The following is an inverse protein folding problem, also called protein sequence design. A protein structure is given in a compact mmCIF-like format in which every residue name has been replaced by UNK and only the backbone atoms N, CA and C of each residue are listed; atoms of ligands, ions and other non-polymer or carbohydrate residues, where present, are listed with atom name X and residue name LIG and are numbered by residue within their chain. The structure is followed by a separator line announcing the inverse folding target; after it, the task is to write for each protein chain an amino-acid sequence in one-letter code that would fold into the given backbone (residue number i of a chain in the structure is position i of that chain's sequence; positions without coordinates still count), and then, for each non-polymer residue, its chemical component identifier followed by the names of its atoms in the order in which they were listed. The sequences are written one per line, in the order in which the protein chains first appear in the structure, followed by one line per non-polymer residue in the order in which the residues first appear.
data_IF_861274908370
#
_entry.id   IF_861274908370
#
_cell.length_a   1.000
_cell.length_b   1.000
_cell.length_c   1.000
_cell.angle_alpha   90.00
_cell.angle_beta   90.00
_cell.angle_gamma   90.00
#
_symmetry.space_group_name_H-M   'P 1'
#
loop_
_entity.id
_entity.type
_entity.pdbx_description
1 polymer ?
#
# COMPACT_ATOMS: atom_id res chain seq x y z
N UNK A 1 9.22 12.34 -20.74
CA UNK A 1 8.37 12.11 -21.41
C UNK A 1 7.32 12.94 -21.21
N UNK A 2 7.01 13.94 -20.38
CA UNK A 2 5.81 15.05 -20.21
C UNK A 2 6.51 15.87 -19.45
N UNK A 3 5.75 17.28 -19.53
CA UNK A 3 6.64 18.59 -18.83
C UNK A 3 6.50 18.19 -17.30
N UNK A 4 7.38 18.46 -16.41
CA UNK A 4 7.85 18.51 -14.98
C UNK A 4 6.29 19.37 -14.56
N UNK A 5 6.10 20.17 -15.11
CA UNK A 5 4.82 21.10 -14.35
C UNK A 5 3.62 20.82 -15.22
N UNK A 6 3.48 20.01 -15.53
CA UNK A 6 2.03 19.73 -16.20
C UNK A 6 0.91 19.09 -15.35
N UNK A 7 1.05 18.99 -13.77
CA UNK A 7 -0.19 18.77 -12.91
C UNK A 7 -0.45 20.17 -12.33
N UNK A 8 0.68 20.99 -12.57
CA UNK A 8 0.02 22.56 -12.58
C UNK A 8 -0.96 23.37 -12.98
N UNK A 9 -0.22 22.88 -14.50
CA UNK A 9 -1.11 23.43 -15.49
C UNK A 9 -2.73 22.25 -15.68
N UNK A 10 -2.80 21.27 -15.26
CA UNK A 10 -4.21 20.91 -15.30
C UNK A 10 -5.61 21.26 -15.36
N UNK A 11 -6.21 21.56 -15.68
CA UNK A 11 -7.60 22.93 -15.56
C UNK A 11 -8.56 21.90 -14.62
N UNK A 12 -8.32 20.94 -14.13
CA UNK A 12 -9.67 20.35 -12.77
C UNK A 12 -8.70 20.30 -11.24
N UNK A 13 -7.83 20.65 -11.41
CA UNK A 13 -7.00 21.15 -10.06
C UNK A 13 -6.73 19.52 -9.48
N UNK A 14 -6.15 20.09 -8.38
CA UNK A 14 -6.12 18.96 -7.09
C UNK A 14 -7.90 18.74 -6.52
N UNK A 15 -7.69 17.20 -6.71
CA UNK A 15 -9.03 17.16 -6.06
C UNK A 15 -9.49 17.52 -4.21
N UNK A 16 -8.50 17.28 -3.99
CA UNK A 16 -9.00 17.05 -2.67
C UNK A 16 -9.18 18.70 -1.90
N UNK A 17 -7.73 19.62 -2.50
CA UNK A 17 -7.79 21.50 -2.46
C UNK A 17 -9.55 21.70 -2.96
N UNK A 18 -9.77 21.18 -4.06
CA UNK A 18 -11.64 21.31 -4.60
C UNK A 18 -12.51 21.07 -3.62
N UNK A 19 -12.21 19.78 -3.10
CA UNK A 19 -13.44 18.79 -2.23
C UNK A 19 -12.95 20.34 -0.67
N UNK A 20 -12.11 20.14 -0.21
CA UNK A 20 -12.06 21.38 1.23
C UNK A 20 -12.43 23.05 0.47
N UNK A 21 -11.84 23.69 -0.14
CA UNK A 21 -12.40 24.68 -0.47
C UNK A 21 -13.86 24.61 -0.38
N UNK A 22 -14.92 23.87 -1.44
CA UNK A 22 -16.43 23.65 -0.91
C UNK A 22 -16.75 23.20 -0.05
N UNK A 23 -16.08 22.60 1.14
CA UNK A 23 -16.84 22.24 1.89
C UNK A 23 -16.16 23.42 3.70
N UNK A 24 -15.27 23.84 2.89
CA UNK A 24 -14.92 25.28 4.03
C UNK A 24 -16.23 26.41 3.83
N UNK A 25 -16.22 26.57 2.54
CA UNK A 25 -17.78 27.31 2.06
C UNK A 25 -19.01 27.33 2.65
N UNK A 26 -19.33 25.80 2.87
CA UNK A 26 -20.44 24.90 3.41
C UNK A 26 -20.58 24.80 5.12
N UNK A 27 -19.25 25.51 5.59
CA UNK A 27 -19.11 25.49 7.02
C UNK A 27 -18.57 24.43 7.50
N UNK A 28 -18.71 23.01 6.80
CA UNK A 28 -18.59 21.74 7.81
C UNK A 28 -17.52 21.26 7.60
N UNK A 29 -16.22 21.99 7.23
CA UNK A 29 -14.72 21.53 7.15
C UNK A 29 -14.04 23.07 7.21
N UNK A 30 -13.08 22.74 7.92
CA UNK A 30 -11.75 24.12 8.33
C UNK A 30 -10.47 23.36 8.27
N UNK A 31 -9.48 24.65 8.15
CA UNK A 31 -8.29 24.10 8.10
C UNK A 31 -7.68 23.40 9.19
N UNK A 32 -8.14 23.49 10.50
CA UNK A 32 -7.96 22.76 11.46
C UNK A 32 -8.21 21.55 11.50
N UNK A 33 -9.69 20.95 10.72
CA UNK A 33 -10.00 19.43 10.73
C UNK A 33 -9.06 18.97 9.99
N UNK A 34 -8.79 19.42 8.66
CA UNK A 34 -8.01 19.41 7.68
C UNK A 34 -6.43 18.80 7.90
N UNK A 35 -5.91 19.40 9.07
CA UNK A 35 -4.16 19.35 9.21
C UNK A 35 -4.31 17.99 10.49
N UNK A 36 -5.29 18.54 11.64
CA UNK A 36 -5.80 16.95 12.43
C UNK A 36 -5.86 16.12 11.26
N UNK A 37 -6.82 15.93 10.43
CA UNK A 37 -6.89 14.54 9.93
C UNK A 37 -5.73 14.34 9.43
N UNK A 38 -5.38 14.78 8.85
CA UNK A 38 -3.27 14.85 7.53
C UNK A 38 -2.96 14.00 9.10
N UNK A 39 -2.82 14.33 10.08
CA UNK A 39 -1.61 14.20 11.14
C UNK A 39 -2.29 12.43 11.65
N UNK A 40 -3.61 12.80 11.83
CA UNK A 40 -4.12 11.29 12.45
C UNK A 40 -3.56 9.90 11.04
N UNK A 41 -4.07 10.73 9.95
CA UNK A 41 -3.85 9.28 8.72
C UNK A 41 -2.10 9.67 8.69
N UNK A 42 -1.53 9.88 8.67
CA UNK A 42 0.01 10.02 9.24
C UNK A 42 0.38 8.93 10.20
N UNK A 43 -0.15 9.26 11.62
CA UNK A 43 0.38 8.72 12.53
C UNK A 43 -0.06 6.88 12.24
N UNK A 44 -1.40 6.69 11.80
CA UNK A 44 -2.13 5.87 11.32
C UNK A 44 -1.21 4.81 10.06
N UNK A 45 -0.99 5.38 8.95
CA UNK A 45 0.16 4.64 8.31
C UNK A 45 1.61 4.23 8.77
N UNK A 46 2.01 5.18 9.66
CA UNK A 46 2.96 4.73 10.64
C UNK A 46 3.04 4.00 11.05
N UNK A 47 1.81 3.89 12.38
CA UNK A 47 1.76 2.78 12.90
C UNK A 47 1.37 1.12 11.98
N UNK A 48 0.96 1.21 11.18
CA UNK A 48 0.62 0.56 9.77
C UNK A 48 1.68 -0.52 9.07
N UNK A 49 2.69 0.66 9.00
CA UNK A 49 3.96 0.53 8.37
C UNK A 49 4.78 -0.59 9.53
N UNK A 50 4.57 0.04 10.53
CA UNK A 50 5.94 -0.74 11.89
C UNK A 50 4.77 -1.89 12.28
N UNK A 51 3.69 -2.00 11.80
CA UNK A 51 2.86 -3.50 12.59
C UNK A 51 3.63 -4.27 11.21
N UNK A 52 3.84 -3.53 9.77
CA UNK A 52 3.82 -4.79 8.46
C UNK A 52 5.39 -4.95 8.65
N UNK A 53 6.23 -4.28 8.94
CA UNK A 53 7.34 -4.29 9.06
C UNK A 53 7.79 -5.58 10.38
N UNK A 54 7.26 -5.97 11.08
CA UNK A 54 7.12 -6.97 12.33
C UNK A 54 7.11 -8.21 11.36
N UNK A 55 6.65 -8.07 10.83
CA UNK A 55 6.32 -9.53 9.46
C UNK A 55 7.40 -9.46 8.40
N UNK A 56 8.29 -8.42 8.28
CA UNK A 56 9.44 -8.74 7.50
C UNK A 56 9.74 -7.15 6.62
N UNK A 57 11.21 -7.47 6.35
CA UNK A 57 11.46 -6.10 5.45
C UNK A 57 12.23 -7.23 4.86
N UNK A 58 13.05 -6.23 3.05
CA UNK A 58 14.03 -6.42 2.89
C UNK A 58 15.63 -6.58 3.20
N UNK A 59 15.58 -5.78 4.32
CA UNK A 59 16.50 -5.87 5.34
C UNK A 59 16.57 -7.18 6.11
N UNK A 60 15.40 -7.04 7.00
CA UNK A 60 14.90 -8.26 7.50
C UNK A 60 14.65 -9.57 7.78
N UNK A 61 14.47 -10.05 6.13
CA UNK A 61 14.60 -11.45 6.01
C UNK A 61 13.36 -12.56 6.32
N UNK A 62 12.56 -11.86 7.18
CA UNK A 62 10.88 -12.78 7.29
C UNK A 62 10.27 -12.63 6.46
N UNK A 63 10.94 -13.28 5.07
CA UNK A 63 9.51 -13.53 4.25
C UNK A 63 9.13 -15.05 4.16
N UNK A 64 8.04 -15.06 2.96
CA UNK A 64 7.61 -15.89 3.18
C UNK A 64 8.08 -17.39 2.73
N UNK A 65 8.23 -18.65 3.69
CA UNK A 65 8.30 -19.73 2.91
C UNK A 65 8.56 -19.81 1.66
N UNK A 66 10.35 -20.36 1.48
CA UNK A 66 10.06 -20.77 -0.20
C UNK A 66 8.89 -21.85 -0.83
N UNK A 67 8.41 -22.80 0.09
CA UNK A 67 7.52 -23.86 -0.82
C UNK A 67 6.36 -23.14 -1.10
N UNK A 68 6.06 -21.76 0.21
CA UNK A 68 4.75 -21.41 -0.32
C UNK A 68 4.68 -20.57 -1.68
N UNK A 69 5.53 -20.66 -2.63
CA UNK A 69 5.79 -20.41 -4.15
C UNK A 69 4.85 -21.05 -4.78
N UNK A 70 4.78 -22.84 -4.36
CA UNK A 70 4.22 -23.87 -5.50
C UNK A 70 2.54 -23.77 -5.21
N UNK A 71 1.97 -22.75 -3.81
CA UNK A 71 0.25 -23.16 -3.26
C UNK A 71 -0.24 -21.65 -4.61
N UNK A 72 -1.54 -22.12 -4.31
CA UNK A 72 -2.21 -21.31 -5.52
C UNK A 72 -2.26 -21.19 -6.94
N UNK A 73 -1.33 -21.87 -7.65
CA UNK A 73 -1.07 -21.71 -8.99
C UNK A 73 -2.57 -22.77 -9.56
N UNK A 74 -2.71 -23.91 -8.99
CA UNK A 74 -3.85 -24.45 -8.97
C UNK A 74 -4.98 -24.90 -8.06
N UNK A 75 -6.11 -24.71 -8.15
CA UNK A 75 -7.22 -24.83 -6.90
C UNK A 75 -5.84 -25.98 -6.30
N UNK A 76 -5.80 -27.58 -6.62
CA UNK A 76 -5.80 -28.74 -5.95
C UNK A 76 -3.96 -28.70 -6.32
N UNK A 77 -2.90 -28.30 -5.76
CA UNK A 77 -1.60 -28.68 -6.12
C UNK A 77 -1.65 -30.18 -6.62
N UNK A 78 -1.03 -29.98 -8.35
CA UNK A 78 -0.57 -31.19 -8.95
C UNK A 78 0.38 -31.65 -8.53
N UNK A 79 0.67 -32.90 -9.10
CA UNK A 79 2.25 -33.91 -8.82
C UNK A 79 3.33 -33.44 -8.97
N UNK A 80 3.30 -32.47 -10.41
CA UNK A 80 4.34 -31.87 -10.34
C UNK A 80 5.04 -31.10 -9.71
N UNK A 81 4.17 -30.14 -8.88
CA UNK A 81 4.58 -28.95 -8.07
C UNK A 81 4.84 -29.51 -7.10
N UNK A 82 4.11 -31.03 -6.69
CA UNK A 82 4.49 -31.53 -4.84
C UNK A 82 5.89 -31.70 -5.41
N UNK A 83 6.40 -32.42 -6.50
CA UNK A 83 7.55 -32.73 -6.66
C UNK A 83 8.72 -32.05 -6.74
N UNK A 84 8.14 -30.27 -6.80
CA UNK A 84 9.12 -29.64 -7.61
C UNK A 84 9.33 -29.03 -5.72
N UNK A 85 8.26 -28.69 -5.38
CA UNK A 85 8.38 -28.67 -3.58
C UNK A 85 9.33 -29.51 -2.67
N UNK A 86 9.02 -30.96 -2.78
CA UNK A 86 10.02 -31.55 -2.06
C UNK A 86 11.35 -31.42 -2.38
N UNK A 87 11.97 -31.30 -3.78
CA UNK A 87 12.85 -31.14 -4.48
C UNK A 87 13.87 -30.00 -3.71
N UNK A 88 13.31 -28.77 -3.35
CA UNK A 88 13.37 -27.20 -2.91
C UNK A 88 13.64 -27.72 -1.40
N UNK A 89 12.89 -28.26 -0.75
CA UNK A 89 12.61 -28.32 0.64
C UNK A 89 13.97 -29.87 0.98
N UNK A 90 14.23 -30.30 -0.12
CA UNK A 90 15.37 -31.46 0.44
C UNK A 90 14.92 -33.04 0.77
N UNK A 91 13.76 -33.13 0.78
CA UNK A 91 12.72 -34.16 0.85
C UNK A 91 13.00 -35.21 -0.02
#
# INVERSE_FOLDING_TARGET
YRPADDWSHFPLGDPINRLAQHLEKLGVWSKDEHEATRKALDAEVGAALKKAESYGSLSRGHLAGAATMFDDVFESVPAHLQMQRSQLLGD
#
